data_IF_843763149956
#
_entry.id   IF_843763149956
#
_cell.length_a   1.000
_cell.length_b   1.000
_cell.length_c   1.000
_cell.angle_alpha   90.00
_cell.angle_beta   90.00
_cell.angle_gamma   90.00
#
_symmetry.space_group_name_H-M   'P 1'
#
loop_
_entity.id
_entity.type
_entity.pdbx_description
1 polymer ?
#
# COMPACT_ATOMS: atom_id res chain seq x y z
N UNK A 1 -4.04 10.22 6.24
CA UNK A 1 -3.09 9.26 5.97
C UNK A 1 -2.38 8.45 5.10
N UNK A 2 -2.17 9.72 3.99
CA UNK A 2 -0.99 9.28 2.95
C UNK A 2 -1.03 7.50 2.34
N UNK A 3 0.44 7.31 1.97
CA UNK A 3 0.53 5.58 1.42
C UNK A 3 0.17 4.85 2.21
N UNK A 4 -0.01 4.91 3.41
CA UNK A 4 -0.60 3.77 4.36
C UNK A 4 -2.07 3.34 3.64
N UNK A 5 -2.80 4.12 2.80
CA UNK A 5 -3.59 3.64 2.38
C UNK A 5 -3.52 2.47 1.27
N UNK A 6 -2.23 2.82 0.97
CA UNK A 6 -1.74 1.26 0.24
C UNK A 6 -1.99 -0.17 0.87
N UNK A 7 -1.80 -0.33 2.20
CA UNK A 7 -1.85 -1.33 2.68
C UNK A 7 -3.64 -1.64 2.55
N UNK A 8 -4.36 -1.08 2.42
CA UNK A 8 -6.04 -0.99 2.67
C UNK A 8 -6.10 -1.66 0.54
N UNK A 9 -5.60 -0.97 -0.33
CA UNK A 9 -6.10 -1.14 -1.34
C UNK A 9 -4.98 -2.68 -1.53
N UNK A 10 -4.36 -2.97 -1.07
CA UNK A 10 -3.56 -4.84 -1.55
C UNK A 10 -4.23 -6.08 -0.82
N UNK A 11 -5.24 -5.34 0.20
CA UNK A 11 -5.94 -6.36 1.35
C UNK A 11 -7.24 -6.43 0.14
N UNK A 12 -7.67 -5.38 -0.34
CA UNK A 12 -9.11 -5.42 -1.02
C UNK A 12 -8.14 -6.03 -2.46
N UNK A 13 -7.40 -6.15 -2.96
CA UNK A 13 -7.16 -6.53 -4.47
C UNK A 13 -6.79 -8.31 -3.91
N UNK A 14 -6.79 -8.89 -2.79
CA UNK A 14 -6.08 -10.08 -2.73
C UNK A 14 -7.46 -10.74 -2.33
N UNK A 15 -8.39 -10.09 -1.61
CA UNK A 15 -9.95 -10.59 -1.48
C UNK A 15 -10.29 -10.66 -2.61
N UNK A 16 -10.52 -10.24 -3.67
CA UNK A 16 -10.92 -10.58 -5.09
C UNK A 16 -10.59 -11.87 -5.76
N UNK A 17 -9.01 -12.77 -4.70
CA UNK A 17 -8.53 -13.66 -5.72
C UNK A 17 -8.59 -13.99 -7.11
N UNK A 18 -7.96 -13.15 -7.67
CA UNK A 18 -7.30 -12.46 -9.07
C UNK A 18 -6.61 -13.79 -9.57
N UNK A 19 -6.03 -13.62 -10.58
CA UNK A 19 -4.58 -14.42 -10.87
C UNK A 19 -3.02 -13.05 -10.86
N UNK A 20 -2.42 -13.77 -9.73
CA UNK A 20 -0.68 -12.85 -9.53
C UNK A 20 -0.30 -12.58 -11.02
N UNK A 21 -0.47 -13.61 -11.77
CA UNK A 21 0.02 -13.22 -13.03
C UNK A 21 -0.22 -12.80 -14.29
N UNK A 22 -1.60 -12.21 -14.05
CA UNK A 22 -1.82 -11.55 -15.20
C UNK A 22 -1.24 -10.41 -15.41
N UNK A 23 -0.96 -10.23 -16.51
CA UNK A 23 -0.63 -9.00 -16.76
C UNK A 23 -1.72 -7.49 -16.98
N UNK A 24 -1.46 -6.61 -16.36
CA UNK A 24 -2.08 -5.54 -15.86
C UNK A 24 -1.63 -4.68 -16.89
N UNK A 25 -2.44 -3.62 -17.46
CA UNK A 25 -1.90 -2.31 -17.97
C UNK A 25 -1.92 -1.02 -17.05
N UNK A 26 -1.39 -0.22 -16.75
CA UNK A 26 -0.79 0.82 -16.05
C UNK A 26 -1.90 1.80 -16.73
N UNK A 27 -2.96 1.87 -15.58
CA UNK A 27 -4.07 3.22 -16.13
C UNK A 27 -4.30 3.49 -14.64
N UNK A 28 -5.01 5.07 -14.73
CA UNK A 28 -4.92 6.07 -13.79
C UNK A 28 -5.99 7.05 -13.68
N UNK A 29 -6.53 6.94 -15.48
CA UNK A 29 -8.12 7.23 -15.61
C UNK A 29 -9.04 7.65 -14.81
N UNK A 30 -9.34 6.77 -13.92
CA UNK A 30 -10.07 6.65 -13.06
C UNK A 30 -9.77 7.31 -11.78
N UNK A 31 -8.43 8.23 -11.28
CA UNK A 31 -7.55 8.86 -9.92
C UNK A 31 -7.05 9.92 -10.61
N UNK A 32 -8.05 11.33 -10.45
CA UNK A 32 -8.09 12.33 -10.78
C UNK A 32 -6.82 12.70 -9.72
N UNK A 33 -7.09 12.10 -8.51
CA UNK A 33 -5.50 12.74 -7.61
C UNK A 33 -4.07 12.83 -8.26
N UNK A 34 -3.76 11.88 -9.25
CA UNK A 34 -3.03 11.41 -9.99
C UNK A 34 -2.54 12.83 -10.73
N UNK A 35 -3.16 14.02 -10.83
CA UNK A 35 -2.91 14.63 -12.39
C UNK A 35 -2.12 15.52 -12.37
N UNK A 36 -0.55 15.48 -12.36
CA UNK A 36 0.92 16.23 -12.34
C UNK A 36 1.39 15.56 -11.70
N UNK A 37 1.02 14.11 -10.98
CA UNK A 37 1.91 13.57 -9.85
C UNK A 37 2.92 12.95 -11.16
N UNK A 38 4.00 12.91 -10.64
CA UNK A 38 5.04 12.49 -11.62
C UNK A 38 5.55 11.24 -10.96
N UNK A 39 5.80 10.03 -12.09
CA UNK A 39 6.51 8.78 -11.60
C UNK A 39 6.94 8.24 -13.04
N UNK A 40 8.15 7.36 -13.04
CA UNK A 40 8.92 6.86 -13.85
C UNK A 40 7.98 6.01 -14.89
N UNK A 41 7.45 5.15 -14.31
CA UNK A 41 6.10 4.42 -14.63
C UNK A 41 5.53 4.94 -15.65
N UNK A 42 5.85 3.98 -17.05
CA UNK A 42 4.95 4.53 -17.79
C UNK A 42 3.37 4.07 -18.08
N UNK A 43 2.20 5.23 -18.52
CA UNK A 43 1.31 4.78 -18.63
C UNK A 43 1.14 3.94 -20.30
N UNK A 44 -0.17 3.00 -20.14
CA UNK A 44 -0.15 1.86 -21.09
C UNK A 44 0.82 0.94 -21.16
N UNK A 45 1.90 0.81 -20.35
CA UNK A 45 2.45 -0.24 -20.44
C UNK A 45 2.18 -1.57 -19.53
N UNK A 46 2.25 -2.67 -19.56
CA UNK A 46 2.05 -3.88 -19.19
C UNK A 46 2.79 -4.43 -17.50
N UNK A 47 2.20 -4.28 -16.59
CA UNK A 47 3.32 -5.74 -15.50
C UNK A 47 2.07 -6.24 -14.49
N UNK A 48 2.65 -7.53 -14.11
CA UNK A 48 1.83 -8.23 -13.35
C UNK A 48 1.23 -7.56 -12.27
N UNK A 49 -0.02 -8.46 -12.00
CA UNK A 49 -0.76 -7.97 -10.89
C UNK A 49 -0.24 -7.77 -9.29
N UNK A 50 0.54 -9.21 -9.47
CA UNK A 50 2.16 -9.15 -8.51
C UNK A 50 2.82 -8.09 -8.17
N UNK A 51 3.30 -7.74 -9.50
CA UNK A 51 4.38 -6.40 -9.43
C UNK A 51 3.75 -5.46 -8.92
N UNK A 52 2.92 -5.29 -9.20
CA UNK A 52 1.88 -3.54 -9.18
C UNK A 52 1.95 -3.73 -7.88
N UNK A 53 1.59 -4.61 -7.22
CA UNK A 53 1.57 -5.12 -5.52
C UNK A 53 2.11 -4.81 -4.87
N UNK A 54 4.07 -5.46 -5.49
CA UNK A 54 4.78 -5.09 -5.53
C UNK A 54 5.59 -3.80 -4.99
N UNK A 55 5.37 -3.02 -6.40
CA UNK A 55 5.70 -1.63 -6.50
C UNK A 55 4.90 -0.65 -5.48
N UNK A 56 3.49 -0.81 -5.07
CA UNK A 56 2.59 -0.12 -4.61
C UNK A 56 3.38 -0.20 -2.97
N UNK A 57 3.43 -1.59 -2.29
CA UNK A 57 4.02 -1.59 -1.12
C UNK A 57 5.52 -1.09 -0.56
N UNK A 58 6.68 -1.75 -1.57
CA UNK A 58 7.35 -1.23 -1.55
C UNK A 58 8.42 0.56 -1.69
N UNK A 59 7.72 0.56 -3.02
CA UNK A 59 7.85 2.18 -3.20
C UNK A 59 7.38 2.77 -3.53
N UNK A 60 5.82 2.59 -3.28
CA UNK A 60 4.71 3.44 -2.55
C UNK A 60 4.22 3.97 -4.08
N UNK A 61 4.67 2.80 -5.01
CA UNK A 61 4.38 3.87 -6.77
C UNK A 61 2.74 4.04 -6.32
N UNK A 62 2.46 5.02 -6.99
CA UNK A 62 0.56 5.81 -6.89
C UNK A 62 0.25 5.10 -8.26
N UNK A 63 1.01 5.11 -9.56
CA UNK A 63 0.18 4.65 -10.77
C UNK A 63 0.18 3.01 -10.61
N UNK A 64 0.55 2.53 -9.99
CA UNK A 64 0.71 0.89 -9.65
C UNK A 64 -0.64 0.04 -8.82
N UNK A 65 -0.66 1.23 -7.61
CA UNK A 65 -1.83 1.45 -6.59
C UNK A 65 -3.00 1.95 -7.53
N UNK A 66 -3.36 2.80 -8.14
CA UNK A 66 -4.33 3.24 -8.84
C UNK A 66 -4.84 2.30 -10.17
N UNK A 67 -3.59 1.84 -11.07
CA UNK A 67 -4.00 0.85 -11.67
C UNK A 67 -4.83 -0.91 -11.12
N UNK A 68 -4.22 -0.98 -10.05
CA UNK A 68 -4.61 -2.09 -9.50
C UNK A 68 -6.46 -2.00 -8.81
N UNK A 69 -6.68 -0.68 -8.68
CA UNK A 69 -8.40 -0.30 -8.67
C UNK A 69 -8.70 0.10 -9.40
N UNK A 70 -8.14 0.17 -10.64
CA UNK A 70 -9.01 0.18 -11.91
C UNK A 70 -9.26 -1.30 -12.59
N UNK A 71 -8.29 -2.13 -12.60
CA UNK A 71 -8.60 -3.20 -12.75
C UNK A 71 -9.43 -4.47 -11.61
N UNK A 72 -10.27 -3.38 -10.86
CA UNK A 72 -10.93 -4.61 -9.83
C UNK A 72 -12.43 -4.97 -10.41
N UNK A 73 -12.75 -6.12 -10.20
CA UNK A 73 -14.20 -6.32 -10.32
C UNK A 73 -14.99 -5.54 -10.46
N UNK A 74 -16.30 -4.88 -11.53
CA UNK A 74 -17.15 -3.91 -11.18
C UNK A 74 -16.33 -2.28 -11.05
N UNK A 75 -14.68 -2.30 -11.49
CA UNK A 75 -14.02 -1.05 -11.72
C UNK A 75 -13.49 -0.47 -10.18
N UNK A 76 -13.34 1.08 -11.10
CA UNK A 76 -12.38 1.75 -9.80
C UNK A 76 -14.02 2.18 -8.49
N UNK A 77 -15.21 2.53 -8.88
CA UNK A 77 -15.76 2.76 -7.98
C UNK A 77 -16.34 1.13 -7.16
N UNK A 78 -16.50 0.46 -7.32
CA UNK A 78 -16.62 -0.82 -6.83
C UNK A 78 -15.15 -1.46 -6.20
N UNK A 79 -14.15 -1.13 -6.56
CA UNK A 79 -13.12 -0.95 -5.53
C UNK A 79 -13.22 -0.33 -4.23
N UNK A 80 -13.66 1.50 -4.76
CA UNK A 80 -13.32 2.34 -3.30
C UNK A 80 -14.43 1.54 -2.52
N UNK A 81 -15.36 1.42 -2.84
CA UNK A 81 -16.60 0.57 -2.14
C UNK A 81 -16.29 -0.52 -1.16
N UNK A 82 -15.52 -1.06 -1.84
CA UNK A 82 -14.56 -2.47 -1.07
C UNK A 82 -13.69 -2.01 0.05
N UNK A 83 -12.59 -1.10 -0.52
CA UNK A 83 -11.85 -0.52 0.48
C UNK A 83 -13.11 -0.06 1.57
N UNK A 84 -13.92 0.51 1.70
CA UNK A 84 -14.57 1.11 2.72
C UNK A 84 -15.63 0.22 3.53
N UNK A 85 -15.61 -0.68 2.90
CA UNK A 85 -16.94 -1.87 3.20
C UNK A 85 -15.84 -2.99 4.18
N UNK A 86 -14.21 -3.20 3.85
CA UNK A 86 -13.10 -3.56 4.46
C UNK A 86 -12.93 -2.92 5.63
N UNK A 87 -13.29 -1.62 5.45
CA UNK A 87 -12.88 -0.65 6.92
C UNK A 87 -13.81 -0.76 8.05
N UNK A 88 -14.78 -0.96 7.31
CA UNK A 88 -15.99 -1.06 7.92
C UNK A 88 -16.23 -2.37 8.88
N UNK A 89 -15.86 -3.55 8.39
CA UNK A 89 -15.65 -4.96 8.54
C UNK A 89 -14.77 -5.15 9.70
N UNK A 90 -13.57 -4.51 9.80
CA UNK A 90 -12.69 -3.97 10.36
C UNK A 90 -12.58 -2.89 11.60
N UNK A 91 -14.05 -2.74 11.64
CA UNK A 91 -14.62 -1.98 12.72
C UNK A 91 -13.41 -0.55 13.11
N UNK A 92 -13.52 0.15 11.39
CA UNK A 92 -12.37 1.18 11.75
C UNK A 92 -13.49 2.53 11.35
N UNK A 93 -13.95 2.51 12.10
CA UNK A 93 -15.07 3.47 12.45
C UNK A 93 -14.35 4.65 11.90
N UNK A 94 -13.47 5.54 12.56
CA UNK A 94 -12.93 6.81 11.78
C UNK A 94 -12.32 6.57 10.50
N UNK A 95 -12.32 6.09 9.80
CA UNK A 95 -11.74 5.31 8.40
C UNK A 95 -12.73 5.70 7.57
N UNK A 96 -12.18 6.34 6.43
CA UNK A 96 -13.22 6.48 5.00
C UNK A 96 -11.35 6.54 3.54
N UNK A 97 -12.04 6.07 2.89
CA UNK A 97 -11.34 5.91 1.71
C UNK A 97 -11.95 6.69 0.86
N UNK A 98 -11.26 7.51 0.19
CA UNK A 98 -12.03 7.99 -1.18
C UNK A 98 -10.92 7.74 -2.46
N UNK A 99 -10.15 7.30 -2.63
CA UNK A 99 -9.21 6.74 -3.74
C UNK A 99 -7.77 5.96 -2.93
N UNK A 100 -7.42 5.07 -3.98
CA UNK A 100 -6.27 3.67 -3.43
C UNK A 100 -4.92 4.04 -3.06
N UNK A 101 -4.49 5.59 -3.33
CA UNK A 101 -3.11 6.05 -3.63
C UNK A 101 -3.00 6.43 -1.76
N UNK A 102 -3.93 7.37 -1.75
CA UNK A 102 -3.23 7.98 -0.23
C UNK A 102 -3.13 9.44 -0.52
N UNK A 103 -3.00 9.93 -1.88
CA UNK A 103 -2.81 11.40 -2.32
C UNK A 103 -3.60 12.27 -1.79
N UNK A 104 -5.20 11.58 -1.65
CA UNK A 104 -6.23 13.10 -1.65
C UNK A 104 -6.34 12.92 0.09
N UNK A 105 -6.34 14.06 0.57
CA UNK A 105 -6.60 14.64 1.91
C UNK A 105 -7.66 14.12 2.70
N UNK A 106 -9.04 13.86 1.96
CA UNK A 106 -9.95 13.27 2.01
C UNK A 106 -9.82 11.83 2.43
N UNK A 107 -8.89 11.05 2.27
CA UNK A 107 -8.27 9.85 2.75
C UNK A 107 -7.83 9.87 4.27
N UNK A 108 -8.56 9.82 5.42
CA UNK A 108 -9.01 9.89 6.83
C UNK A 108 -9.10 8.93 7.48
N UNK A 109 -8.15 8.87 8.25
CA UNK A 109 -8.31 7.38 9.62
C UNK A 109 -7.26 7.78 10.55
N UNK A 110 -7.36 7.45 11.96
CA UNK A 110 -6.38 7.40 13.01
C UNK A 110 -5.97 6.20 13.61
N UNK A 111 -4.63 6.41 14.24
CA UNK A 111 -3.82 5.45 14.60
C UNK A 111 -4.73 4.05 15.41
N UNK A 112 -5.55 4.22 15.66
CA UNK A 112 -6.21 3.25 16.71
C UNK A 112 -6.78 2.28 15.46
N UNK A 113 -7.55 2.86 14.14
CA UNK A 113 -7.61 2.43 13.28
C UNK A 113 -7.07 1.66 12.61
N UNK A 114 -5.71 1.97 12.07
CA UNK A 114 -4.74 1.87 11.20
C UNK A 114 -3.89 0.91 12.10
N UNK A 115 -3.90 0.63 13.78
CA UNK A 115 -3.59 -0.74 14.60
C UNK A 115 -4.60 -1.93 13.89
N UNK A 116 -5.93 -1.32 14.13
CA UNK A 116 -6.85 -2.49 13.69
C UNK A 116 -6.37 -3.33 12.10
N UNK A 117 -5.91 -2.02 10.83
CA UNK A 117 -5.89 -2.67 9.62
C UNK A 117 -4.17 -3.61 9.68
N UNK A 118 -3.19 -2.60 10.81
CA UNK A 118 -1.87 -3.54 10.91
C UNK A 118 -2.00 -5.01 11.44
N UNK A 119 -3.14 -5.29 12.24
CA UNK A 119 -3.58 -6.48 12.88
C UNK A 119 -4.04 -7.41 11.94
N UNK A 120 -5.16 -6.88 11.04
CA UNK A 120 -6.00 -7.84 9.82
C UNK A 120 -5.16 -8.30 8.86
N UNK A 121 -3.55 -7.32 8.35
CA UNK A 121 -2.92 -7.60 7.55
C UNK A 121 -1.83 -8.75 8.05
N UNK A 122 -2.19 -9.67 9.22
CA UNK A 122 -1.44 -10.98 9.25
C UNK A 122 -1.92 -11.87 8.64
N UNK A 123 -3.35 -11.81 8.59
CA UNK A 123 -3.83 -12.75 6.98
C UNK A 123 -3.42 -12.55 5.98
N UNK A 124 -2.39 -11.93 5.28
CA UNK A 124 -2.07 -11.90 4.42
C UNK A 124 -0.30 -11.80 4.30
N UNK A 125 -0.17 -12.90 4.27
CA UNK A 125 1.57 -13.05 4.31
C UNK A 125 2.11 -11.95 2.87
N UNK A 126 1.49 -12.35 2.35
CA UNK A 126 1.90 -11.96 0.52
C UNK A 126 2.33 -10.23 0.98
N UNK A 127 1.22 -9.57 1.91
CA UNK A 127 1.43 -7.92 1.79
C UNK A 127 3.04 -7.91 2.58
N UNK A 128 2.74 -8.78 3.75
CA UNK A 128 4.18 -8.35 4.66
C UNK A 128 5.80 -8.41 3.59
N UNK A 129 5.64 -9.50 2.89
CA UNK A 129 6.89 -10.17 2.08
C UNK A 129 6.99 -8.82 0.78
N UNK A 130 5.92 -8.28 0.41
CA UNK A 130 6.49 -7.59 -0.54
C UNK A 130 6.64 -6.21 -0.35
N UNK A 131 6.18 -5.93 1.24
CA UNK A 131 6.54 -4.36 1.70
C UNK A 131 7.65 -4.30 2.31
N UNK A 132 8.55 -5.42 2.49
CA UNK A 132 10.01 -5.88 3.02
C UNK A 132 11.34 -5.82 1.98
N UNK A 133 10.50 -6.18 0.95
CA UNK A 133 11.66 -5.75 -0.55
C UNK A 133 12.18 -5.19 -0.29
N UNK A 134 13.67 -5.54 -0.23
CA UNK A 134 14.68 -4.54 -0.16
C UNK A 134 14.81 -3.51 -1.60
N UNK A 135 15.22 -4.16 -2.57
CA UNK A 135 15.30 -3.32 -4.08
C UNK A 135 14.74 -4.98 -4.51
N UNK A 136 14.02 -3.89 -5.99
CA UNK A 136 13.73 -5.30 -7.25
C UNK A 136 13.84 -4.32 -8.40
N UNK A 137 13.70 -4.76 -9.53
CA UNK A 137 13.94 -4.22 -11.23
C UNK A 137 12.76 -4.94 -11.70
N UNK A 138 11.72 -3.81 -11.72
CA UNK A 138 10.55 -4.37 -12.47
C UNK A 138 10.98 -4.03 -14.27
N UNK A 139 9.97 -4.92 -14.82
CA UNK A 139 10.21 -5.38 -16.01
C UNK A 139 8.75 -5.03 -16.94
N UNK A 140 8.35 -4.25 -17.34
CA UNK A 140 7.24 -3.67 -17.98
C UNK A 140 7.10 -4.60 -19.74
N UNK A 141 6.22 -4.58 -20.21
CA UNK A 141 5.70 -5.51 -21.35
C UNK A 141 5.21 -3.81 -22.35
N UNK A 142 5.01 -4.20 -23.33
CA UNK A 142 3.98 -3.23 -24.21
C UNK A 142 4.10 -1.51 -23.88
N UNK A 143 4.72 -1.08 -23.92
CA UNK A 143 6.24 -0.96 -24.39
C UNK A 143 7.27 -2.14 -23.91
N UNK A 144 8.58 -2.46 -24.19
CA UNK A 144 9.42 -3.20 -22.90
C UNK A 144 10.11 -2.40 -22.33
N UNK A 145 10.60 -1.99 -21.16
CA UNK A 145 11.78 -1.56 -20.34
C UNK A 145 11.97 -1.87 -18.79
N UNK A 146 12.76 -1.91 -17.88
CA UNK A 146 13.05 -2.15 -16.92
C UNK A 146 13.21 -0.47 -15.91
N UNK A 147 12.45 -0.86 -14.75
CA UNK A 147 13.09 0.31 -13.64
C UNK A 147 13.53 -0.31 -12.62
N UNK A 148 14.44 0.44 -12.07
CA UNK A 148 15.53 -0.43 -11.03
C UNK A 148 14.04 0.74 -9.77
N UNK A 149 13.88 -0.30 -8.40
CA UNK A 149 12.90 0.17 -7.65
C UNK A 149 13.82 0.27 -6.07
N UNK A 150 13.59 0.86 -4.50
CA UNK A 150 14.03 0.61 -3.69
C UNK A 150 12.87 0.37 -2.50
N UNK A 151 12.96 0.27 -1.57
CA UNK A 151 11.87 0.31 -0.66
C UNK A 151 12.41 1.76 -0.21
N UNK A 152 11.21 2.34 0.35
CA UNK A 152 10.95 3.63 0.86
C UNK A 152 11.38 3.70 2.28
N UNK A 153 10.81 2.57 3.16
CA UNK A 153 11.54 2.42 4.47
C UNK A 153 13.19 1.63 4.71
N UNK A 154 13.77 2.90 4.91
CA UNK A 154 15.45 2.50 4.80
C UNK A 154 16.08 1.35 5.97
N UNK A 155 14.80 1.25 7.02
CA UNK A 155 14.95 0.27 8.43
C UNK A 155 15.17 -1.10 7.39
N UNK A 156 14.23 -1.60 6.61
CA UNK A 156 14.70 -2.88 5.63
C UNK A 156 16.07 -3.19 5.65
N UNK A 157 16.60 -2.59 5.22
CA UNK A 157 18.04 -2.84 4.85
C UNK A 157 19.08 -3.01 6.48
N UNK A 158 18.39 -3.07 7.26
CA UNK A 158 19.06 -2.90 8.96
C UNK A 158 19.16 -4.23 9.41
N UNK A 159 19.62 -4.88 9.10
CA UNK A 159 20.06 -6.40 10.05
C UNK A 159 19.62 -6.81 11.10
N UNK A 160 19.44 -5.90 12.06
CA UNK A 160 19.09 -6.03 13.41
C UNK A 160 18.02 -5.66 13.61
N UNK A 161 16.85 -5.36 12.51
CA UNK A 161 15.13 -5.16 12.26
C UNK A 161 14.70 -6.32 11.86
N UNK A 162 13.78 -7.41 12.50
CA UNK A 162 12.76 -8.06 12.09
C UNK A 162 11.74 -7.48 11.54
N UNK A 163 11.72 -7.02 10.54
CA UNK A 163 10.57 -6.53 9.86
C UNK A 163 9.80 -7.14 9.22
N UNK A 164 8.30 -7.43 9.07
CA UNK A 164 6.92 -8.28 9.15
C UNK A 164 6.34 -7.16 8.21
N UNK A 165 6.00 -6.19 8.07
CA UNK A 165 5.34 -5.39 7.31
C UNK A 165 5.92 -3.83 7.61
N UNK A 166 6.13 -2.75 6.18
CA UNK A 166 6.12 -1.97 6.87
C UNK A 166 5.28 -1.09 5.45
N UNK A 167 5.20 0.42 5.98
CA UNK A 167 4.67 1.32 4.79
C UNK A 167 4.59 2.68 5.43
N UNK A 168 5.54 3.61 4.36
CA UNK A 168 5.57 4.94 4.54
C UNK A 168 4.45 5.46 3.81
N UNK A 169 4.58 6.67 4.37
CA UNK A 169 3.50 7.51 3.85
C UNK A 169 4.01 8.95 4.18
N UNK A 170 3.49 10.17 2.76
CA UNK A 170 4.39 11.53 2.85
C UNK A 170 3.12 12.26 2.37
N UNK A 171 2.44 13.58 2.51
CA UNK A 171 1.73 14.25 2.06
C UNK A 171 1.94 15.53 3.03
N UNK A 172 1.90 16.86 2.07
CA UNK A 172 2.05 18.18 2.97
C UNK A 172 1.06 18.36 3.88
N UNK A 173 -0.28 18.00 3.79
CA UNK A 173 -1.04 17.50 5.11
C UNK A 173 -1.25 16.11 5.69
N UNK A 174 -0.58 15.03 5.16
CA UNK A 174 -0.55 14.17 6.55
C UNK A 174 0.74 14.82 7.17
N UNK A 175 1.93 14.96 7.13
CA UNK A 175 3.41 15.08 7.26
C UNK A 175 3.60 13.55 6.81
N UNK A 176 4.93 13.65 7.63
CA UNK A 176 5.52 11.81 7.61
C UNK A 176 4.53 11.00 8.54
N UNK A 177 3.93 9.93 7.72
CA UNK A 177 3.49 8.53 8.21
C UNK A 177 4.49 7.37 8.24
N UNK A 178 4.18 6.84 8.98
CA UNK A 178 5.12 5.56 9.00
C UNK A 178 4.02 4.33 9.83
N UNK A 179 3.83 3.22 8.98
CA UNK A 179 3.25 1.60 9.80
C UNK A 179 4.13 0.94 9.65
N UNK A 180 4.28 -0.10 10.72
CA UNK A 180 5.17 -0.76 10.64
C UNK A 180 4.86 -2.26 11.74
N UNK A 181 4.77 -3.47 10.83
CA UNK A 181 4.68 -5.00 12.44
C UNK A 181 6.53 -5.60 11.97
N UNK A 182 6.67 -5.42 13.56
CA UNK A 182 8.40 -5.62 13.50
C UNK A 182 8.06 -6.85 14.68
N UNK A 183 9.62 -7.86 14.81
CA UNK A 183 9.56 -8.16 16.22
C UNK A 183 10.67 -7.75 17.14
N UNK A 184 10.31 -6.67 17.98
CA UNK A 184 11.64 -6.49 18.91
C UNK A 184 11.63 -7.66 20.29
N UNK A 185 13.18 -8.02 20.69
CA UNK A 185 12.95 -8.67 21.81
C UNK A 185 12.43 -9.84 22.07
N UNK A 186 11.58 -10.36 20.98
CA UNK A 186 10.98 -11.80 21.24
C UNK A 186 9.35 -11.34 21.27
N UNK A 187 9.12 -10.29 20.89
CA UNK A 187 7.91 -9.60 20.86
C UNK A 187 7.35 -8.68 19.90
N UNK A 188 6.36 -9.44 19.37
CA UNK A 188 5.73 -8.63 17.79
C UNK A 188 5.10 -7.35 18.39
N UNK A 189 5.83 -6.28 17.45
CA UNK A 189 4.76 -4.29 17.61
C UNK A 189 4.60 -4.16 16.58
N UNK A 190 3.72 -3.75 16.88
CA UNK A 190 3.17 -2.46 15.47
C UNK A 190 3.84 -1.34 16.02
N UNK A 191 4.10 -0.35 15.36
CA UNK A 191 4.60 1.03 15.24
C UNK A 191 4.23 1.83 14.19
N UNK A 192 2.85 2.95 14.69
CA UNK A 192 2.89 3.99 13.92
C UNK A 192 3.90 4.79 14.22
N UNK A 193 4.34 6.05 13.64
CA UNK A 193 5.50 7.29 13.86
C UNK A 193 4.58 7.94 13.18
N UNK A 194 4.60 9.71 13.43
CA UNK A 194 3.76 10.65 12.84
C UNK A 194 3.98 12.03 13.50
N UNK A 195 3.18 12.91 12.93
CA UNK A 195 2.27 13.82 13.44
C UNK A 195 0.73 13.32 13.89
N UNK A 196 0.78 11.83 13.61
CA UNK A 196 -0.53 10.98 14.03
C UNK A 196 0.13 9.80 14.55
N UNK A 197 0.46 9.64 15.45
CA UNK A 197 1.22 8.75 16.65
C UNK A 197 2.68 8.27 16.42
N UNK A 198 3.08 8.60 17.35
CA UNK A 198 4.69 7.61 18.02
C UNK A 198 4.19 6.67 18.96
N UNK A 199 3.81 5.92 18.61
CA UNK A 199 2.94 4.63 19.66
C UNK A 199 3.50 3.11 18.94
N UNK A 200 4.45 2.13 19.73
CA UNK A 200 4.67 1.14 19.71
C UNK A 200 3.37 -0.33 20.39
N UNK A 201 2.91 -0.61 19.71
CA UNK A 201 1.72 -1.79 20.18
C UNK A 201 1.67 -3.27 20.56
N UNK A 202 2.52 -3.38 21.46
CA UNK A 202 2.81 -5.20 21.60
C UNK A 202 1.16 -5.95 20.65
N UNK A 203 1.58 -6.78 19.68
CA UNK A 203 0.42 -7.55 19.53
C UNK A 203 0.65 -8.61 20.49
N UNK A 204 -0.61 -8.93 20.91
CA UNK A 204 -1.34 -10.04 22.11
C UNK A 204 -1.77 -11.53 21.34
#
# INVERSE_FOLDING_TARGET
>A
MASITKVMTAMVVLDAHLPLDEMLTVDISHTPEMKGIYSRVRLNSQISRRDMLLLALMSSENRAAASLAHHYPGGYDAFIRAMNAKAQALGMTHTRYVEPTGLSVHNVSTARDLTKLLIASEQYPLIGQLSTTKEETATFAHPAYSLPFRNTNHLVYRDNWNIQLTKTGFTNAAGHCLIMRTVINQRPVAAGGDGCLRQIYPLR
#
